data_IF_782939600749
#
_entry.id   IF_782939600749
#
_cell.length_a   1.000
_cell.length_b   1.000
_cell.length_c   1.000
_cell.angle_alpha   90.00
_cell.angle_beta   90.00
_cell.angle_gamma   90.00
#
_symmetry.space_group_name_H-M   'P 1'
#
loop_
_entity.id
_entity.type
_entity.pdbx_description
1 polymer ?
2 polymer ?
3 non-polymer ?
4 water ?
#
# COMPACT_ATOMS: atom_id res chain seq x y z
N UNK A 2 -13.71 26.70 -11.94
CA UNK A 2 -14.50 26.02 -10.91
C UNK A 2 -14.28 24.52 -10.96
N UNK A 3 -14.22 23.89 -9.79
CA UNK A 3 -13.94 22.49 -9.70
C UNK A 3 -12.45 22.23 -9.72
N UNK A 4 -12.04 21.00 -9.39
CA UNK A 4 -10.62 20.69 -9.32
C UNK A 4 -9.99 20.59 -10.70
N UNK A 5 -8.67 20.74 -10.72
CA UNK A 5 -7.88 20.59 -11.93
C UNK A 5 -7.58 19.10 -12.11
N UNK A 6 -7.70 18.56 -13.32
CA UNK A 6 -7.44 17.13 -13.53
C UNK A 6 -5.97 16.80 -13.35
N UNK A 7 -5.69 15.51 -13.23
CA UNK A 7 -4.34 15.02 -12.98
C UNK A 7 -4.15 13.68 -13.68
N UNK A 8 -2.90 13.41 -14.07
CA UNK A 8 -2.50 12.17 -14.72
C UNK A 8 -1.29 11.60 -14.02
N UNK A 9 -1.21 10.27 -13.97
CA UNK A 9 0.05 9.63 -13.63
C UNK A 9 1.14 10.06 -14.62
N UNK A 10 2.34 10.30 -14.12
CA UNK A 10 3.44 10.64 -15.02
C UNK A 10 4.10 9.42 -15.62
N UNK A 11 3.78 8.21 -15.14
CA UNK A 11 4.30 6.96 -15.69
C UNK A 11 3.15 5.97 -15.81
N UNK A 12 3.32 5.01 -16.73
CA UNK A 12 2.38 3.91 -16.91
C UNK A 12 0.96 4.43 -17.13
N UNK A 13 0.86 5.56 -17.82
CA UNK A 13 -0.40 6.27 -17.92
C UNK A 13 -1.45 5.47 -18.68
N UNK A 14 -1.12 5.02 -19.89
CA UNK A 14 -2.08 4.47 -20.83
C UNK A 14 -1.94 2.95 -21.00
N UNK A 15 -1.48 2.27 -19.96
CA UNK A 15 -1.19 0.84 -20.10
C UNK A 15 -2.46 0.02 -20.28
N UNK A 16 -3.55 0.42 -19.63
CA UNK A 16 -4.76 -0.40 -19.66
C UNK A 16 -5.55 -0.25 -20.96
N UNK A 17 -5.49 0.91 -21.61
CA UNK A 17 -6.21 1.09 -22.86
C UNK A 17 -5.55 0.33 -24.01
N UNK A 18 -4.30 -0.09 -23.85
CA UNK A 18 -3.61 -0.89 -24.86
C UNK A 18 -3.73 -2.38 -24.59
N UNK A 19 -4.21 -2.78 -23.42
CA UNK A 19 -4.55 -4.15 -23.15
C UNK A 19 -5.91 -4.47 -23.75
N UNK A 20 -6.19 -5.75 -24.00
CA UNK A 20 -7.56 -6.13 -24.36
C UNK A 20 -8.51 -5.83 -23.22
N UNK A 21 -9.80 -5.74 -23.57
CA UNK A 21 -10.82 -5.43 -22.56
C UNK A 21 -10.80 -6.43 -21.42
N UNK A 22 -10.48 -7.70 -21.71
CA UNK A 22 -10.50 -8.74 -20.69
C UNK A 22 -9.56 -8.43 -19.53
N UNK A 23 -8.46 -7.73 -19.80
CA UNK A 23 -7.43 -7.55 -18.77
C UNK A 23 -7.95 -6.74 -17.59
N UNK A 24 -8.66 -5.65 -17.86
CA UNK A 24 -9.06 -4.73 -16.80
C UNK A 24 -10.55 -4.70 -16.51
N UNK A 25 -11.39 -5.29 -17.38
CA UNK A 25 -12.84 -5.30 -17.17
C UNK A 25 -13.19 -6.51 -16.31
N UNK A 26 -12.90 -6.40 -15.02
CA UNK A 26 -12.99 -7.53 -14.09
C UNK A 26 -14.42 -7.97 -13.81
N UNK A 27 -15.40 -7.14 -14.15
CA UNK A 27 -16.79 -7.52 -13.90
C UNK A 27 -17.19 -8.75 -14.71
N UNK A 28 -16.62 -8.93 -15.90
CA UNK A 28 -16.96 -10.04 -16.76
C UNK A 28 -16.02 -11.22 -16.60
N UNK A 29 -15.15 -11.19 -15.61
CA UNK A 29 -14.21 -12.28 -15.39
C UNK A 29 -14.93 -13.50 -14.80
N UNK A 30 -14.73 -14.65 -15.42
CA UNK A 30 -15.34 -15.90 -14.95
C UNK A 30 -14.34 -16.61 -14.04
N UNK A 31 -14.72 -16.83 -12.80
CA UNK A 31 -13.83 -17.40 -11.80
C UNK A 31 -13.74 -18.91 -11.98
N UNK A 32 -12.53 -19.43 -12.13
CA UNK A 32 -12.30 -20.87 -12.18
C UNK A 32 -12.10 -21.38 -10.76
N UNK A 33 -12.99 -22.27 -10.32
CA UNK A 33 -13.03 -22.71 -8.94
C UNK A 33 -12.20 -23.97 -8.72
N UNK A 34 -11.66 -24.09 -7.52
CA UNK A 34 -10.98 -25.29 -7.07
C UNK A 34 -11.87 -26.12 -6.18
N UNK A 35 -11.23 -26.97 -5.36
CA UNK A 35 -11.93 -27.90 -4.51
C UNK A 35 -11.63 -27.57 -3.05
N UNK A 36 -12.63 -27.09 -2.33
CA UNK A 36 -12.46 -26.65 -0.94
C UNK A 36 -12.06 -27.78 -0.02
N UNK A 37 -12.35 -29.03 -0.39
CA UNK A 37 -11.96 -30.19 0.41
C UNK A 37 -10.45 -30.37 0.49
N UNK A 38 -9.69 -29.76 -0.42
CA UNK A 38 -8.23 -29.91 -0.40
C UNK A 38 -7.57 -29.13 0.75
N UNK A 39 -8.33 -28.40 1.55
CA UNK A 39 -7.76 -27.50 2.55
C UNK A 39 -8.46 -27.69 3.88
N UNK A 40 -7.66 -27.90 4.93
CA UNK A 40 -8.15 -28.02 6.29
C UNK A 40 -7.70 -26.81 7.10
N UNK A 41 -8.65 -26.15 7.76
CA UNK A 41 -8.35 -24.95 8.53
C UNK A 41 -7.73 -25.31 9.87
N UNK A 42 -6.61 -24.68 10.20
CA UNK A 42 -5.84 -24.99 11.39
C UNK A 42 -6.16 -24.01 12.51
N UNK A 43 -5.92 -22.73 12.27
CA UNK A 43 -6.16 -21.69 13.26
C UNK A 43 -6.53 -20.40 12.56
N UNK A 44 -7.34 -19.59 13.24
CA UNK A 44 -7.72 -18.29 12.71
C UNK A 44 -6.64 -17.27 13.05
N UNK A 45 -6.20 -16.51 12.05
CA UNK A 45 -5.15 -15.52 12.26
C UNK A 45 -5.71 -14.13 12.59
N UNK A 46 -6.90 -13.82 12.11
CA UNK A 46 -7.51 -12.54 12.42
C UNK A 46 -8.70 -12.30 11.53
N UNK A 47 -9.31 -11.13 11.72
CA UNK A 47 -10.35 -10.71 10.79
C UNK A 47 -10.49 -9.20 10.78
N UNK A 48 -10.77 -8.66 9.60
CA UNK A 48 -11.10 -7.28 9.43
C UNK A 48 -12.54 -7.11 8.99
N UNK A 49 -12.82 -5.98 8.35
CA UNK A 49 -14.18 -5.71 7.90
C UNK A 49 -14.55 -6.48 6.64
N UNK A 50 -13.57 -6.97 5.88
CA UNK A 50 -13.84 -7.56 4.59
C UNK A 50 -13.60 -9.06 4.50
N UNK A 51 -12.93 -9.66 5.48
CA UNK A 51 -12.59 -11.08 5.38
C UNK A 51 -12.20 -11.63 6.75
N UNK A 52 -12.08 -12.96 6.78
CA UNK A 52 -11.50 -13.72 7.87
C UNK A 52 -10.33 -14.50 7.31
N UNK A 53 -9.22 -14.54 8.05
CA UNK A 53 -7.96 -15.09 7.53
C UNK A 53 -7.52 -16.23 8.43
N UNK A 54 -7.16 -17.35 7.81
CA UNK A 54 -6.83 -18.58 8.52
C UNK A 54 -5.52 -19.15 8.01
N UNK A 55 -4.74 -19.72 8.92
CA UNK A 55 -3.70 -20.67 8.54
C UNK A 55 -4.37 -22.01 8.26
N UNK A 56 -4.01 -22.63 7.15
CA UNK A 56 -4.60 -23.90 6.73
C UNK A 56 -3.50 -24.80 6.18
N UNK A 57 -3.91 -26.01 5.78
CA UNK A 57 -3.01 -26.99 5.22
C UNK A 57 -3.65 -27.57 3.97
N UNK A 58 -2.91 -27.57 2.87
CA UNK A 58 -3.30 -28.35 1.70
C UNK A 58 -3.06 -29.82 2.00
N UNK A 59 -4.13 -30.58 2.21
CA UNK A 59 -4.03 -31.96 2.67
C UNK A 59 -3.33 -32.87 1.67
N UNK A 60 -3.36 -32.52 0.38
CA UNK A 60 -2.79 -33.39 -0.64
C UNK A 60 -1.26 -33.43 -0.56
N UNK A 61 -0.62 -32.27 -0.71
CA UNK A 61 0.83 -32.17 -0.63
C UNK A 61 1.34 -31.82 0.76
N UNK A 62 0.44 -31.69 1.74
CA UNK A 62 0.81 -31.47 3.14
C UNK A 62 1.53 -30.13 3.34
N UNK A 63 1.28 -29.16 2.46
CA UNK A 63 1.92 -27.85 2.54
C UNK A 63 1.03 -26.87 3.28
N UNK A 64 1.65 -25.95 4.00
CA UNK A 64 0.92 -24.90 4.71
C UNK A 64 0.50 -23.81 3.74
N UNK A 65 -0.70 -23.28 3.96
CA UNK A 65 -1.24 -22.19 3.15
C UNK A 65 -1.96 -21.22 4.07
N UNK A 66 -2.35 -20.08 3.50
CA UNK A 66 -3.17 -19.09 4.17
C UNK A 66 -4.44 -18.91 3.37
N UNK A 67 -5.59 -19.02 4.04
CA UNK A 67 -6.90 -18.95 3.40
C UNK A 67 -7.58 -17.67 3.83
N UNK A 68 -8.01 -16.87 2.86
CA UNK A 68 -8.73 -15.63 3.11
C UNK A 68 -10.19 -15.84 2.74
N UNK A 69 -11.05 -15.94 3.74
CA UNK A 69 -12.47 -16.18 3.54
C UNK A 69 -13.17 -14.83 3.47
N UNK A 70 -13.67 -14.49 2.29
CA UNK A 70 -14.24 -13.17 2.06
C UNK A 70 -15.62 -13.07 2.69
N UNK A 71 -15.89 -11.93 3.31
CA UNK A 71 -17.24 -11.64 3.75
C UNK A 71 -18.07 -11.19 2.55
N UNK A 72 -19.39 -11.38 2.60
CA UNK A 72 -20.25 -11.01 1.46
C UNK A 72 -20.09 -9.55 1.08
N UNK A 73 -19.67 -9.31 -0.16
CA UNK A 73 -19.54 -7.99 -0.73
C UNK A 73 -19.95 -8.07 -2.21
N UNK A 74 -19.99 -6.91 -2.86
CA UNK A 74 -20.41 -6.87 -4.26
C UNK A 74 -19.52 -7.76 -5.11
N UNK A 75 -20.16 -8.61 -5.93
CA UNK A 75 -19.44 -9.56 -6.77
C UNK A 75 -18.32 -8.90 -7.57
N UNK A 76 -18.52 -7.64 -7.98
CA UNK A 76 -17.49 -6.96 -8.76
C UNK A 76 -16.25 -6.69 -7.93
N UNK A 77 -16.38 -6.54 -6.61
CA UNK A 77 -15.21 -6.29 -5.78
C UNK A 77 -14.41 -7.57 -5.54
N UNK A 78 -15.10 -8.70 -5.33
CA UNK A 78 -14.40 -9.98 -5.24
C UNK A 78 -13.72 -10.29 -6.56
N UNK A 79 -14.41 -10.07 -7.68
CA UNK A 79 -13.81 -10.29 -8.99
C UNK A 79 -12.64 -9.34 -9.22
N UNK A 80 -12.72 -8.12 -8.67
CA UNK A 80 -11.62 -7.17 -8.84
C UNK A 80 -10.36 -7.69 -8.15
N UNK A 81 -10.49 -8.15 -6.90
CA UNK A 81 -9.33 -8.65 -6.18
C UNK A 81 -8.76 -9.89 -6.86
N UNK A 82 -9.63 -10.78 -7.34
CA UNK A 82 -9.18 -12.01 -7.98
C UNK A 82 -8.48 -11.70 -9.30
N UNK A 83 -9.09 -10.85 -10.13
CA UNK A 83 -8.51 -10.53 -11.42
C UNK A 83 -7.16 -9.83 -11.27
N UNK A 84 -7.03 -9.00 -10.23
CA UNK A 84 -5.76 -8.33 -9.99
C UNK A 84 -4.71 -9.32 -9.52
N UNK A 85 -5.10 -10.27 -8.67
CA UNK A 85 -4.17 -11.29 -8.19
C UNK A 85 -3.70 -12.18 -9.33
N UNK A 86 -4.59 -12.51 -10.27
CA UNK A 86 -4.20 -13.35 -11.39
C UNK A 86 -3.32 -12.57 -12.37
N UNK A 87 -3.64 -11.30 -12.62
CA UNK A 87 -2.81 -10.49 -13.50
C UNK A 87 -1.39 -10.35 -12.97
N UNK A 88 -1.24 -10.24 -11.65
CA UNK A 88 0.05 -9.97 -11.03
C UNK A 88 0.79 -11.24 -10.60
N UNK A 89 0.15 -12.39 -10.70
CA UNK A 89 0.73 -13.64 -10.20
C UNK A 89 2.08 -13.91 -10.83
N UNK A 90 3.07 -14.25 -10.00
CA UNK A 90 4.41 -14.51 -10.47
C UNK A 90 5.34 -13.31 -10.48
N UNK A 91 4.81 -12.10 -10.33
CA UNK A 91 5.61 -10.90 -10.33
C UNK A 91 6.49 -10.82 -9.09
N UNK A 92 7.53 -9.99 -9.15
CA UNK A 92 8.48 -9.92 -8.02
C UNK A 92 7.80 -9.52 -6.72
N UNK A 93 7.90 -10.41 -5.73
CA UNK A 93 7.45 -10.18 -4.36
C UNK A 93 5.94 -9.98 -4.24
N UNK A 94 5.17 -10.39 -5.25
CA UNK A 94 3.72 -10.41 -5.17
C UNK A 94 3.29 -11.72 -4.53
N UNK A 95 2.41 -11.64 -3.54
CA UNK A 95 1.86 -12.86 -2.95
C UNK A 95 1.17 -13.68 -4.03
N UNK A 96 1.37 -14.99 -3.97
CA UNK A 96 0.87 -15.90 -5.00
C UNK A 96 -0.49 -16.45 -4.61
N UNK A 97 -1.48 -16.29 -5.49
CA UNK A 97 -2.81 -16.86 -5.28
C UNK A 97 -2.78 -18.28 -5.81
N UNK A 98 -2.74 -19.25 -4.89
CA UNK A 98 -2.58 -20.64 -5.28
C UNK A 98 -3.90 -21.26 -5.74
N UNK A 99 -5.03 -20.86 -5.18
CA UNK A 99 -6.29 -21.53 -5.47
C UNK A 99 -7.44 -20.66 -5.01
N UNK A 100 -8.63 -20.95 -5.55
CA UNK A 100 -9.88 -20.28 -5.18
C UNK A 100 -10.93 -21.35 -4.99
N UNK A 101 -11.56 -21.38 -3.81
CA UNK A 101 -12.59 -22.36 -3.48
C UNK A 101 -13.81 -21.63 -2.93
N UNK A 102 -14.92 -22.36 -2.86
CA UNK A 102 -16.16 -21.87 -2.28
C UNK A 102 -16.24 -22.39 -0.85
N UNK A 103 -16.22 -21.48 0.12
CA UNK A 103 -16.27 -21.90 1.51
C UNK A 103 -17.66 -22.46 1.82
N UNK A 104 -17.75 -23.67 2.37
CA UNK A 104 -19.09 -24.29 2.56
C UNK A 104 -19.94 -23.61 3.60
N UNK A 105 -19.33 -22.89 4.55
CA UNK A 105 -20.09 -22.25 5.61
C UNK A 105 -20.52 -20.84 5.22
N UNK A 106 -19.58 -20.00 4.78
CA UNK A 106 -19.91 -18.64 4.41
C UNK A 106 -20.59 -18.54 3.05
N UNK A 107 -20.40 -19.54 2.18
CA UNK A 107 -20.91 -19.55 0.82
C UNK A 107 -20.33 -18.41 -0.02
N UNK A 108 -19.23 -17.85 0.42
CA UNK A 108 -18.47 -16.83 -0.29
C UNK A 108 -17.12 -17.40 -0.73
N UNK A 109 -16.44 -16.74 -1.66
CA UNK A 109 -15.13 -17.26 -2.10
C UNK A 109 -14.09 -17.21 -0.99
N UNK A 110 -13.22 -18.22 -1.01
CA UNK A 110 -12.08 -18.30 -0.11
C UNK A 110 -10.81 -18.37 -0.94
N UNK A 111 -9.91 -17.41 -0.73
CA UNK A 111 -8.67 -17.35 -1.49
C UNK A 111 -7.56 -18.06 -0.72
N UNK A 112 -6.85 -18.96 -1.42
CA UNK A 112 -5.74 -19.70 -0.83
C UNK A 112 -4.44 -19.09 -1.33
N UNK A 113 -3.56 -18.72 -0.40
CA UNK A 113 -2.31 -18.04 -0.70
C UNK A 113 -1.13 -18.87 -0.27
N UNK A 114 -0.01 -18.70 -0.97
CA UNK A 114 1.25 -19.29 -0.53
C UNK A 114 1.56 -18.82 0.89
N UNK A 115 2.14 -19.72 1.70
CA UNK A 115 2.41 -19.39 3.08
C UNK A 115 3.74 -18.62 3.21
N UNK A 116 3.76 -17.68 4.13
CA UNK A 116 4.98 -16.92 4.46
C UNK A 116 5.17 -16.98 5.97
N UNK A 117 6.37 -17.38 6.40
CA UNK A 117 6.71 -17.41 7.83
C UNK A 117 6.86 -16.00 8.38
N UNK A 118 5.78 -15.23 8.40
CA UNK A 118 5.87 -13.81 8.71
C UNK A 118 6.07 -13.60 10.21
N UNK A 119 7.02 -12.74 10.55
CA UNK A 119 7.14 -12.21 11.90
C UNK A 119 6.41 -10.88 11.94
N UNK A 120 5.60 -10.67 12.98
CA UNK A 120 4.81 -9.45 13.08
C UNK A 120 5.74 -8.23 13.05
N UNK A 121 5.27 -7.16 12.41
CA UNK A 121 6.16 -6.04 12.14
C UNK A 121 6.58 -5.30 13.40
N UNK A 122 5.72 -5.28 14.42
CA UNK A 122 6.05 -4.56 15.66
C UNK A 122 7.29 -5.15 16.32
N UNK A 123 7.34 -6.47 16.44
CA UNK A 123 8.55 -7.12 16.96
C UNK A 123 9.70 -7.03 15.97
N UNK A 124 9.42 -7.24 14.68
CA UNK A 124 10.49 -7.34 13.70
C UNK A 124 11.17 -5.99 13.47
N UNK A 125 10.39 -4.90 13.39
CA UNK A 125 10.97 -3.61 13.05
C UNK A 125 11.95 -3.11 14.12
N UNK A 126 11.79 -3.57 15.36
CA UNK A 126 12.74 -3.22 16.41
C UNK A 126 14.11 -3.85 16.19
N UNK A 127 14.19 -4.89 15.36
CA UNK A 127 15.44 -5.60 15.12
C UNK A 127 16.07 -5.31 13.76
N UNK A 128 15.41 -4.54 12.90
CA UNK A 128 15.95 -4.29 11.58
C UNK A 128 17.15 -3.33 11.66
N UNK A 129 18.24 -3.70 11.00
CA UNK A 129 19.40 -2.83 10.91
C UNK A 129 19.20 -1.82 9.78
N UNK A 130 20.14 -0.88 9.69
CA UNK A 130 20.13 0.07 8.56
C UNK A 130 20.16 -0.67 7.23
N UNK A 131 20.98 -1.73 7.13
CA UNK A 131 21.02 -2.50 5.90
C UNK A 131 19.69 -3.21 5.65
N UNK A 132 19.09 -3.81 6.68
CA UNK A 132 17.83 -4.53 6.50
C UNK A 132 16.74 -3.61 5.97
N UNK A 133 16.65 -2.39 6.51
CA UNK A 133 15.63 -1.45 6.03
C UNK A 133 15.81 -1.17 4.55
N UNK A 134 17.05 -0.88 4.13
CA UNK A 134 17.31 -0.63 2.71
C UNK A 134 16.98 -1.85 1.86
N UNK A 135 17.38 -3.03 2.33
CA UNK A 135 17.11 -4.27 1.58
C UNK A 135 15.60 -4.48 1.39
N UNK A 136 14.85 -4.40 2.48
CA UNK A 136 13.42 -4.70 2.36
C UNK A 136 12.68 -3.59 1.62
N UNK A 137 13.12 -2.35 1.79
CA UNK A 137 12.53 -1.25 1.02
C UNK A 137 12.68 -1.48 -0.47
N UNK A 138 13.87 -1.93 -0.89
CA UNK A 138 14.08 -2.25 -2.30
C UNK A 138 13.19 -3.39 -2.74
N UNK A 139 13.01 -4.39 -1.88
CA UNK A 139 12.11 -5.50 -2.21
C UNK A 139 10.68 -5.04 -2.37
N UNK A 140 10.22 -4.15 -1.49
CA UNK A 140 8.87 -3.56 -1.65
C UNK A 140 8.77 -2.80 -2.96
N UNK A 141 9.82 -2.05 -3.30
CA UNK A 141 9.77 -1.24 -4.51
C UNK A 141 9.68 -2.10 -5.76
N UNK A 142 10.30 -3.27 -5.76
CA UNK A 142 10.15 -4.20 -6.87
C UNK A 142 8.68 -4.56 -7.08
N UNK A 143 7.97 -4.84 -5.99
CA UNK A 143 6.55 -5.19 -6.09
C UNK A 143 5.72 -4.01 -6.56
N UNK A 144 6.00 -2.81 -6.03
CA UNK A 144 5.20 -1.66 -6.40
C UNK A 144 5.45 -1.26 -7.86
N UNK A 145 6.71 -1.29 -8.30
CA UNK A 145 6.98 -0.97 -9.70
C UNK A 145 6.30 -1.97 -10.64
N UNK A 146 6.31 -3.25 -10.27
CA UNK A 146 5.68 -4.24 -11.14
C UNK A 146 4.19 -3.97 -11.29
N UNK A 147 3.47 -3.79 -10.17
CA UNK A 147 2.03 -3.64 -10.27
C UNK A 147 1.63 -2.30 -10.89
N UNK A 148 2.40 -1.24 -10.63
CA UNK A 148 2.19 0.03 -11.34
C UNK A 148 2.39 -0.13 -12.84
N UNK A 149 3.42 -0.89 -13.25
CA UNK A 149 3.65 -1.12 -14.68
C UNK A 149 2.57 -2.00 -15.29
N UNK A 150 1.84 -2.75 -14.48
CA UNK A 150 0.70 -3.53 -14.92
C UNK A 150 -0.60 -2.75 -14.78
N UNK A 151 -0.52 -1.44 -14.55
CA UNK A 151 -1.70 -0.60 -14.47
C UNK A 151 -2.52 -0.74 -13.21
N UNK A 152 -1.89 -1.06 -12.09
CA UNK A 152 -2.61 -1.38 -10.86
C UNK A 152 -2.02 -0.59 -9.70
N UNK A 153 -2.88 0.12 -8.96
CA UNK A 153 -2.51 0.72 -7.69
C UNK A 153 -2.86 -0.22 -6.56
N UNK A 154 -1.96 -0.34 -5.57
CA UNK A 154 -2.25 -1.19 -4.43
C UNK A 154 -3.27 -0.54 -3.50
N UNK A 155 -3.02 0.71 -3.11
CA UNK A 155 -3.92 1.57 -2.35
C UNK A 155 -4.06 1.16 -0.88
N UNK A 156 -3.24 0.24 -0.39
CA UNK A 156 -3.29 -0.12 1.03
C UNK A 156 -1.90 -0.52 1.53
N UNK A 157 -0.88 0.19 1.09
CA UNK A 157 0.49 -0.12 1.52
C UNK A 157 0.67 0.28 2.98
N UNK A 158 1.11 -0.68 3.79
CA UNK A 158 1.35 -0.49 5.22
C UNK A 158 2.10 -1.72 5.73
N UNK A 159 2.74 -1.62 6.91
CA UNK A 159 3.50 -2.78 7.41
C UNK A 159 2.68 -4.06 7.53
N UNK A 160 1.40 -3.97 7.92
CA UNK A 160 0.60 -5.18 8.08
C UNK A 160 0.29 -5.86 6.75
N UNK A 161 0.50 -5.18 5.62
CA UNK A 161 0.31 -5.77 4.31
C UNK A 161 1.62 -6.16 3.66
N UNK A 162 2.69 -6.27 4.44
CA UNK A 162 4.02 -6.63 3.95
C UNK A 162 4.48 -7.79 4.83
N UNK A 163 4.42 -9.01 4.28
CA UNK A 163 4.82 -10.21 5.00
C UNK A 163 6.30 -10.44 4.80
N UNK A 164 7.03 -10.59 5.90
CA UNK A 164 8.48 -10.74 5.85
C UNK A 164 8.88 -11.97 6.67
N UNK A 165 9.54 -12.92 6.01
CA UNK A 165 10.21 -14.04 6.66
C UNK A 165 11.67 -13.62 6.83
N UNK A 166 11.99 -13.07 8.01
CA UNK A 166 13.31 -12.49 8.22
C UNK A 166 14.39 -13.56 8.22
N UNK A 167 14.05 -14.79 8.61
CA UNK A 167 15.02 -15.87 8.62
C UNK A 167 15.53 -16.20 7.21
N UNK A 168 14.65 -16.06 6.21
CA UNK A 168 15.00 -16.42 4.84
C UNK A 168 15.01 -15.23 3.89
N UNK A 169 14.94 -14.00 4.42
CA UNK A 169 15.02 -12.77 3.62
C UNK A 169 13.91 -12.69 2.57
N UNK A 170 12.74 -13.23 2.92
CA UNK A 170 11.62 -13.34 2.00
C UNK A 170 10.59 -12.25 2.31
N UNK A 171 10.10 -11.59 1.26
CA UNK A 171 9.12 -10.52 1.40
C UNK A 171 8.01 -10.70 0.38
N UNK A 172 6.77 -10.52 0.84
CA UNK A 172 5.61 -10.57 -0.04
C UNK A 172 4.66 -9.42 0.28
N UNK A 173 4.15 -8.78 -0.76
CA UNK A 173 3.11 -7.75 -0.63
C UNK A 173 1.74 -8.41 -0.77
N UNK A 174 0.89 -8.24 0.24
CA UNK A 174 -0.37 -8.98 0.32
C UNK A 174 -1.55 -8.03 0.38
N UNK A 175 -2.75 -8.61 0.52
CA UNK A 175 -4.01 -7.90 0.70
C UNK A 175 -4.25 -6.90 -0.43
N UNK A 176 -4.66 -7.43 -1.57
CA UNK A 176 -4.99 -6.64 -2.76
C UNK A 176 -6.47 -6.32 -2.85
N UNK A 177 -7.19 -6.37 -1.73
CA UNK A 177 -8.63 -6.14 -1.73
C UNK A 177 -9.04 -4.72 -2.06
N UNK A 178 -8.13 -3.76 -1.87
CA UNK A 178 -8.39 -2.36 -2.20
C UNK A 178 -7.79 -1.95 -3.53
N UNK A 179 -7.06 -2.83 -4.19
CA UNK A 179 -6.35 -2.45 -5.41
C UNK A 179 -7.33 -2.18 -6.54
N UNK A 180 -6.95 -1.23 -7.40
CA UNK A 180 -7.74 -0.86 -8.56
C UNK A 180 -6.85 -0.70 -9.78
N UNK A 181 -7.46 -0.79 -10.95
CA UNK A 181 -6.79 -0.46 -12.20
C UNK A 181 -6.76 1.05 -12.40
N UNK A 182 -5.62 1.55 -12.86
CA UNK A 182 -5.48 2.99 -13.12
C UNK A 182 -5.93 3.30 -14.54
N UNK A 183 -6.98 4.13 -14.64
CA UNK A 183 -7.44 4.66 -15.92
C UNK A 183 -7.31 6.17 -15.87
N UNK A 184 -6.58 6.80 -16.78
CA UNK A 184 -6.33 8.25 -16.68
C UNK A 184 -7.64 9.03 -16.64
N UNK A 185 -7.68 10.03 -15.76
CA UNK A 185 -8.85 10.87 -15.63
C UNK A 185 -9.97 10.28 -14.80
N UNK A 186 -9.83 9.04 -14.34
CA UNK A 186 -10.86 8.42 -13.54
C UNK A 186 -10.81 8.95 -12.11
N UNK A 187 -11.96 9.29 -11.55
CA UNK A 187 -12.06 9.76 -10.18
C UNK A 187 -12.33 8.56 -9.27
N UNK A 188 -11.43 8.33 -8.32
CA UNK A 188 -11.50 7.15 -7.47
C UNK A 188 -12.00 7.49 -6.08
N UNK A 189 -12.38 6.45 -5.34
CA UNK A 189 -12.83 6.58 -3.96
C UNK A 189 -11.67 6.99 -3.07
N UNK A 190 -11.82 8.12 -2.36
CA UNK A 190 -10.76 8.55 -1.46
C UNK A 190 -10.73 7.75 -0.17
N UNK A 191 -11.70 6.87 0.05
CA UNK A 191 -11.71 6.01 1.23
C UNK A 191 -10.97 4.71 0.93
N UNK A 192 -9.64 4.84 0.84
CA UNK A 192 -8.73 3.72 0.69
C UNK A 192 -7.56 3.92 1.64
N UNK A 193 -6.77 2.85 1.83
CA UNK A 193 -5.60 2.83 2.70
C UNK A 193 -5.94 3.07 4.17
N UNK A 194 -5.02 2.72 5.07
CA UNK A 194 -5.21 2.97 6.48
C UNK A 194 -4.87 4.43 6.81
N UNK A 195 -5.46 4.93 7.90
CA UNK A 195 -5.36 6.34 8.25
C UNK A 195 -3.92 6.85 8.21
N UNK A 196 -3.00 6.11 8.83
CA UNK A 196 -1.64 6.61 9.00
C UNK A 196 -0.87 6.69 7.69
N UNK A 197 -1.36 6.03 6.65
CA UNK A 197 -0.68 5.93 5.38
C UNK A 197 -1.48 6.54 4.24
N UNK A 198 -2.58 7.22 4.55
CA UNK A 198 -3.34 7.94 3.53
C UNK A 198 -2.53 9.09 2.97
N UNK A 199 -2.47 9.19 1.65
CA UNK A 199 -1.82 10.31 1.02
C UNK A 199 -2.63 11.57 1.21
N UNK A 200 -1.98 12.74 1.14
CA UNK A 200 -2.72 14.00 1.26
C UNK A 200 -3.81 14.17 0.22
N UNK A 201 -3.68 13.54 -0.94
CA UNK A 201 -4.74 13.62 -1.94
C UNK A 201 -6.05 13.03 -1.39
N UNK A 202 -5.96 11.90 -0.66
CA UNK A 202 -7.15 11.34 -0.03
C UNK A 202 -7.67 12.25 1.07
N UNK A 203 -6.76 12.81 1.85
CA UNK A 203 -7.17 13.57 3.04
C UNK A 203 -7.82 14.88 2.69
N UNK A 204 -7.51 15.43 1.49
CA UNK A 204 -8.17 16.65 1.03
C UNK A 204 -9.28 16.37 0.06
N UNK A 205 -9.61 15.09 -0.18
CA UNK A 205 -10.72 14.68 -1.04
C UNK A 205 -10.46 15.00 -2.52
N UNK A 206 -9.24 14.72 -2.99
CA UNK A 206 -8.92 14.82 -4.42
C UNK A 206 -8.97 13.42 -5.02
N UNK A 207 -9.97 13.19 -5.88
CA UNK A 207 -10.29 11.84 -6.33
C UNK A 207 -9.47 11.36 -7.51
N UNK A 208 -8.79 12.24 -8.24
CA UNK A 208 -8.11 11.84 -9.47
C UNK A 208 -6.64 11.55 -9.21
N UNK A 209 -6.39 10.59 -8.32
CA UNK A 209 -5.05 10.19 -7.93
C UNK A 209 -4.59 8.99 -8.75
N UNK A 210 -3.38 8.52 -8.49
CA UNK A 210 -2.78 7.48 -9.33
C UNK A 210 -1.84 6.63 -8.49
N UNK A 211 -0.89 5.97 -9.16
CA UNK A 211 0.07 5.10 -8.47
C UNK A 211 0.83 5.83 -7.37
N UNK A 212 1.06 7.14 -7.53
CA UNK A 212 1.88 7.90 -6.58
C UNK A 212 1.32 7.86 -5.17
N UNK A 213 0.05 7.49 -5.00
CA UNK A 213 -0.50 7.26 -3.67
C UNK A 213 0.32 6.22 -2.91
N UNK A 214 0.63 5.10 -3.56
CA UNK A 214 1.44 4.06 -2.93
C UNK A 214 2.79 4.58 -2.49
N UNK A 215 3.35 5.54 -3.23
CA UNK A 215 4.67 6.04 -2.87
C UNK A 215 4.63 6.89 -1.62
N UNK A 216 3.55 7.65 -1.40
CA UNK A 216 3.41 8.34 -0.12
C UNK A 216 3.33 7.37 1.04
N UNK A 217 2.54 6.29 0.87
CA UNK A 217 2.37 5.32 1.94
C UNK A 217 3.69 4.64 2.25
N UNK A 218 4.48 4.34 1.23
CA UNK A 218 5.80 3.76 1.45
C UNK A 218 6.71 4.76 2.16
N UNK A 219 6.61 6.04 1.82
CA UNK A 219 7.35 7.05 2.56
C UNK A 219 6.99 7.07 4.03
N UNK A 220 5.71 6.87 4.35
CA UNK A 220 5.30 6.76 5.75
C UNK A 220 5.98 5.58 6.43
N UNK A 221 6.00 4.42 5.76
CA UNK A 221 6.68 3.25 6.31
C UNK A 221 8.16 3.54 6.54
N UNK A 222 8.80 4.18 5.55
CA UNK A 222 10.23 4.48 5.67
C UNK A 222 10.50 5.42 6.84
N UNK A 223 9.70 6.47 6.97
CA UNK A 223 9.88 7.39 8.10
C UNK A 223 9.72 6.66 9.42
N UNK A 224 8.78 5.73 9.48
CA UNK A 224 8.55 5.00 10.72
C UNK A 224 9.71 4.07 11.04
N UNK A 225 10.35 3.48 10.03
CA UNK A 225 11.45 2.56 10.28
C UNK A 225 12.74 3.28 10.67
N UNK A 226 13.13 4.32 9.91
CA UNK A 226 14.42 4.95 10.17
C UNK A 226 14.39 5.85 11.40
N UNK A 227 13.22 6.36 11.78
CA UNK A 227 13.10 7.17 12.99
C UNK A 227 12.61 6.36 14.19
N UNK A 228 12.27 5.08 13.99
CA UNK A 228 11.77 4.23 15.07
C UNK A 228 10.56 4.87 15.75
N UNK A 229 9.64 5.39 14.94
CA UNK A 229 8.40 5.97 15.44
C UNK A 229 7.26 5.36 14.65
N UNK A 230 6.50 4.47 15.28
CA UNK A 230 5.47 3.69 14.59
C UNK A 230 4.09 4.00 15.14
N UNK A 231 3.18 4.59 14.36
CA UNK A 231 3.43 5.10 13.01
C UNK A 231 4.05 6.49 13.06
N UNK A 232 4.45 7.03 11.91
CA UNK A 232 5.11 8.34 11.94
C UNK A 232 4.10 9.47 12.08
N UNK A 233 3.09 9.52 11.22
CA UNK A 233 2.01 10.48 11.33
C UNK A 233 0.86 9.80 12.06
N UNK A 234 0.69 10.11 13.34
CA UNK A 234 -0.25 9.42 14.22
C UNK A 234 -1.48 10.28 14.46
N UNK A 235 -2.31 10.41 13.43
CA UNK A 235 -3.52 11.19 13.57
C UNK A 235 -4.56 10.46 14.40
N UNK A 236 -5.39 11.25 15.10
CA UNK A 236 -6.49 10.69 15.88
C UNK A 236 -7.70 10.38 15.01
N UNK A 237 -7.79 10.98 13.84
CA UNK A 237 -8.85 10.73 12.86
C UNK A 237 -8.33 11.24 11.52
N UNK A 238 -9.17 11.18 10.49
CA UNK A 238 -8.72 11.57 9.15
C UNK A 238 -8.38 13.05 9.07
N UNK A 239 -9.06 13.89 9.85
CA UNK A 239 -8.77 15.32 9.81
C UNK A 239 -7.52 15.65 10.60
N UNK A 240 -7.38 15.09 11.80
CA UNK A 240 -6.15 15.27 12.56
C UNK A 240 -4.96 14.65 11.84
N UNK A 241 -5.19 13.64 10.98
CA UNK A 241 -4.11 13.05 10.21
C UNK A 241 -3.47 14.07 9.28
N UNK A 242 -4.28 14.92 8.65
CA UNK A 242 -3.70 15.95 7.78
C UNK A 242 -2.97 17.00 8.61
N UNK A 243 -3.50 17.33 9.79
CA UNK A 243 -2.80 18.23 10.69
C UNK A 243 -1.45 17.67 11.09
N UNK A 244 -1.38 16.35 11.35
CA UNK A 244 -0.12 15.72 11.72
C UNK A 244 0.91 15.87 10.60
N UNK A 245 0.48 15.67 9.35
CA UNK A 245 1.38 15.87 8.21
C UNK A 245 1.80 17.34 8.12
N UNK A 246 0.85 18.25 8.33
CA UNK A 246 1.17 19.66 8.15
C UNK A 246 2.14 20.17 9.20
N UNK A 247 2.20 19.52 10.37
CA UNK A 247 3.14 19.94 11.40
C UNK A 247 4.58 19.57 11.07
N UNK A 248 4.79 18.67 10.11
CA UNK A 248 6.12 18.28 9.67
C UNK A 248 6.45 18.90 8.31
N UNK A 249 5.53 18.82 7.37
CA UNK A 249 5.77 19.35 6.04
C UNK A 249 5.42 20.83 5.91
N UNK A 250 4.72 21.40 6.88
CA UNK A 250 4.37 22.82 6.82
C UNK A 250 3.06 23.05 6.11
N UNK A 251 2.38 24.14 6.51
CA UNK A 251 1.13 24.49 5.86
C UNK A 251 1.34 25.21 4.53
N UNK A 252 2.46 25.92 4.38
CA UNK A 252 2.74 26.63 3.14
C UNK A 252 2.66 25.70 1.92
N UNK A 253 3.41 24.59 1.97
CA UNK A 253 3.38 23.66 0.85
C UNK A 253 2.02 22.97 0.73
N UNK A 254 1.29 22.82 1.83
CA UNK A 254 -0.05 22.26 1.73
C UNK A 254 -0.96 23.17 0.92
N UNK A 255 -0.92 24.48 1.19
CA UNK A 255 -1.79 25.40 0.47
C UNK A 255 -1.36 25.54 -0.99
N UNK A 256 -0.05 25.54 -1.25
CA UNK A 256 0.41 25.50 -2.64
C UNK A 256 -0.15 24.28 -3.37
N UNK A 257 -0.19 23.14 -2.68
CA UNK A 257 -0.70 21.91 -3.27
C UNK A 257 -2.18 22.02 -3.64
N UNK A 258 -3.02 22.38 -2.66
CA UNK A 258 -4.44 22.49 -2.96
C UNK A 258 -4.73 23.63 -3.93
N UNK A 259 -3.87 24.65 -3.97
CA UNK A 259 -4.09 25.75 -4.90
C UNK A 259 -3.76 25.33 -6.33
N UNK A 260 -2.69 24.55 -6.51
CA UNK A 260 -2.35 24.05 -7.83
C UNK A 260 -3.49 23.29 -8.46
N UNK A 261 -4.20 22.46 -7.67
CA UNK A 261 -5.28 21.64 -8.19
C UNK A 261 -6.65 22.25 -7.94
N UNK A 262 -6.72 23.52 -7.53
CA UNK A 262 -7.99 24.22 -7.32
C UNK A 262 -8.88 23.44 -6.35
N UNK A 263 -8.26 22.84 -5.33
CA UNK A 263 -8.97 22.12 -4.28
C UNK A 263 -9.33 23.10 -3.18
N UNK A 264 -10.52 22.94 -2.61
CA UNK A 264 -10.93 23.68 -1.44
C UNK A 264 -11.00 22.73 -0.25
N UNK A 265 -10.25 23.03 0.80
CA UNK A 265 -10.24 22.19 1.98
C UNK A 265 -11.60 22.22 2.67
N UNK A 266 -11.92 21.12 3.35
CA UNK A 266 -13.05 21.05 4.25
C UNK A 266 -12.96 22.21 5.23
N UNK A 267 -14.00 23.03 5.36
CA UNK A 267 -13.92 24.19 6.28
C UNK A 267 -13.74 23.80 7.74
N UNK A 268 -13.85 22.51 8.09
CA UNK A 268 -13.55 22.15 9.47
C UNK A 268 -12.06 22.22 9.77
N UNK A 269 -11.22 22.31 8.75
CA UNK A 269 -9.80 22.56 8.97
C UNK A 269 -9.51 24.01 9.34
N UNK A 270 -10.50 24.90 9.24
CA UNK A 270 -10.28 26.31 9.52
C UNK A 270 -9.64 26.51 10.88
N UNK A 271 -10.19 25.87 11.91
CA UNK A 271 -9.80 26.12 13.28
C UNK A 271 -8.86 25.07 13.85
N UNK A 272 -8.40 24.10 13.05
CA UNK A 272 -7.51 23.06 13.58
C UNK A 272 -6.19 23.03 12.83
N UNK A 273 -6.18 23.48 11.57
CA UNK A 273 -4.98 23.31 10.74
C UNK A 273 -3.85 24.22 11.18
N UNK A 274 -4.15 25.51 11.40
CA UNK A 274 -3.15 26.43 11.90
C UNK A 274 -2.11 26.82 10.87
N UNK A 275 -0.96 27.28 11.38
CA UNK A 275 0.18 27.71 10.57
C UNK A 275 1.44 27.01 11.06
N UNK A 276 2.09 26.26 10.17
CA UNK A 276 3.25 25.48 10.54
C UNK A 276 4.31 25.60 9.44
N UNK A 277 5.56 25.77 9.85
CA UNK A 277 6.67 25.73 8.92
C UNK A 277 7.11 24.29 8.71
N UNK A 278 7.77 24.05 7.57
CA UNK A 278 8.36 22.74 7.32
C UNK A 278 9.49 22.49 8.31
N UNK A 279 9.52 21.28 8.88
CA UNK A 279 10.56 20.93 9.83
C UNK A 279 11.71 20.25 9.11
N UNK A 280 12.93 20.50 9.58
CA UNK A 280 14.08 19.76 9.09
C UNK A 280 14.08 18.35 9.68
N UNK A 281 14.46 17.37 8.86
CA UNK A 281 14.34 15.98 9.27
C UNK A 281 15.15 15.65 10.50
N UNK A 282 16.25 16.39 10.73
CA UNK A 282 17.14 16.07 11.85
C UNK A 282 16.49 16.26 13.21
N UNK A 283 15.33 16.93 13.28
CA UNK A 283 14.64 17.05 14.56
C UNK A 283 14.12 15.70 15.04
N UNK A 284 13.88 14.76 14.13
CA UNK A 284 13.39 13.44 14.51
C UNK A 284 14.51 12.44 14.72
N UNK A 285 15.76 12.86 14.54
CA UNK A 285 16.92 12.01 14.81
C UNK A 285 17.30 12.15 16.28
N UNK A 286 17.64 11.03 16.90
CA UNK A 286 18.17 11.04 18.26
C UNK A 286 19.04 9.81 18.45
N UNK A 287 19.59 9.68 19.66
CA UNK A 287 20.59 8.65 19.93
C UNK A 287 20.09 7.26 19.57
N UNK A 288 18.79 7.01 19.69
CA UNK A 288 18.23 5.68 19.55
C UNK A 288 17.90 5.30 18.11
N UNK A 289 17.82 6.28 17.20
CA UNK A 289 17.63 5.99 15.79
C UNK A 289 18.75 6.53 14.91
N UNK A 290 19.79 7.13 15.50
CA UNK A 290 20.86 7.74 14.72
C UNK A 290 21.51 6.73 13.79
N UNK A 291 21.61 5.47 14.21
CA UNK A 291 22.27 4.47 13.38
C UNK A 291 21.46 4.07 12.14
N UNK A 292 20.19 4.46 12.07
CA UNK A 292 19.35 4.17 10.91
C UNK A 292 19.22 5.35 9.96
N UNK A 293 19.77 6.50 10.32
CA UNK A 293 19.59 7.74 9.57
C UNK A 293 20.89 8.06 8.84
N UNK A 294 20.78 8.48 7.59
CA UNK A 294 21.91 8.87 6.78
C UNK A 294 21.49 10.01 5.89
N UNK A 295 22.43 10.77 5.33
CA UNK A 295 22.06 11.75 4.30
C UNK A 295 21.24 11.13 3.17
N UNK A 296 21.61 9.92 2.75
CA UNK A 296 20.88 9.26 1.66
C UNK A 296 19.45 8.93 2.07
N UNK A 297 19.26 8.45 3.31
CA UNK A 297 17.93 8.07 3.75
C UNK A 297 17.00 9.27 3.83
N UNK A 298 17.54 10.43 4.22
CA UNK A 298 16.71 11.61 4.38
C UNK A 298 16.36 12.24 3.04
N UNK A 299 17.32 12.28 2.10
CA UNK A 299 17.00 12.71 0.76
C UNK A 299 15.95 11.83 0.11
N UNK A 300 16.08 10.50 0.28
CA UNK A 300 15.10 9.58 -0.27
C UNK A 300 13.72 9.82 0.34
N UNK A 301 13.64 9.86 1.67
CA UNK A 301 12.36 10.12 2.33
C UNK A 301 11.79 11.44 1.87
N UNK A 302 12.65 12.46 1.70
CA UNK A 302 12.21 13.78 1.28
C UNK A 302 11.59 13.76 -0.11
N UNK A 303 12.07 12.90 -1.00
CA UNK A 303 11.51 12.82 -2.34
C UNK A 303 10.26 11.93 -2.40
N UNK A 304 9.93 11.23 -1.32
CA UNK A 304 8.70 10.45 -1.22
C UNK A 304 7.58 11.21 -0.53
N UNK A 305 7.89 11.86 0.61
CA UNK A 305 6.86 12.54 1.40
C UNK A 305 6.70 13.97 0.89
N UNK A 306 5.99 14.09 -0.22
CA UNK A 306 5.67 15.38 -0.80
C UNK A 306 4.16 15.46 -1.01
N UNK A 307 3.59 16.63 -0.67
CA UNK A 307 2.16 16.85 -0.86
C UNK A 307 1.75 16.53 -2.29
N UNK A 308 2.35 17.22 -3.26
CA UNK A 308 2.03 17.04 -4.67
C UNK A 308 2.38 15.63 -5.10
N UNK A 309 1.35 14.80 -5.31
CA UNK A 309 1.56 13.43 -5.77
C UNK A 309 2.36 13.39 -7.06
N UNK A 310 2.22 14.40 -7.92
CA UNK A 310 2.95 14.43 -9.18
C UNK A 310 4.45 14.65 -9.00
N UNK A 311 4.89 15.07 -7.80
CA UNK A 311 6.30 15.37 -7.55
C UNK A 311 7.03 14.25 -6.83
N UNK A 312 6.32 13.24 -6.33
CA UNK A 312 6.98 12.14 -5.64
C UNK A 312 7.78 11.30 -6.64
N UNK A 313 8.78 10.61 -6.12
CA UNK A 313 9.47 9.60 -6.91
C UNK A 313 8.49 8.52 -7.35
N UNK A 314 8.62 8.09 -8.60
CA UNK A 314 8.00 6.85 -9.02
C UNK A 314 8.76 5.68 -8.39
N UNK A 315 8.12 4.51 -8.40
CA UNK A 315 8.79 3.31 -7.88
C UNK A 315 10.09 3.05 -8.63
N UNK A 316 10.07 3.18 -9.96
CA UNK A 316 11.27 2.94 -10.74
C UNK A 316 12.35 3.96 -10.41
N UNK A 317 11.99 5.24 -10.27
CA UNK A 317 12.97 6.25 -9.88
C UNK A 317 13.55 5.92 -8.51
N UNK A 318 12.70 5.52 -7.57
CA UNK A 318 13.15 5.28 -6.20
C UNK A 318 14.24 4.22 -6.16
N UNK A 319 14.13 3.19 -7.01
CA UNK A 319 15.13 2.13 -7.02
C UNK A 319 16.48 2.62 -7.53
N UNK A 320 16.51 3.76 -8.22
CA UNK A 320 17.75 4.38 -8.69
C UNK A 320 18.39 5.28 -7.65
N UNK A 321 17.79 5.43 -6.47
CA UNK A 321 18.29 6.39 -5.50
C UNK A 321 19.56 5.87 -4.83
N UNK A 322 20.49 6.77 -4.50
CA UNK A 322 21.73 6.35 -3.83
C UNK A 322 21.52 5.60 -2.54
N UNK A 323 20.34 5.72 -1.92
CA UNK A 323 20.03 4.97 -0.70
C UNK A 323 20.22 3.48 -0.89
N UNK A 324 20.05 2.97 -2.11
CA UNK A 324 20.12 1.54 -2.39
C UNK A 324 21.47 1.12 -2.98
N UNK A 325 22.44 2.03 -3.05
CA UNK A 325 23.74 1.69 -3.62
C UNK A 325 24.44 0.60 -2.81
N UNK A 326 24.30 0.64 -1.48
CA UNK A 326 24.98 -0.32 -0.62
C UNK A 326 24.32 -1.69 -0.60
N UNK A 327 23.11 -1.81 -1.16
CA UNK A 327 22.38 -3.08 -1.15
C UNK A 327 22.87 -3.97 -2.28
N UNK A 328 23.25 -5.20 -1.95
CA UNK A 328 23.55 -6.20 -2.96
C UNK A 328 22.24 -6.61 -3.63
N UNK A 329 22.25 -6.68 -4.97
CA UNK A 329 21.04 -7.04 -5.69
C UNK A 329 20.99 -8.54 -5.97
N UNK A 330 19.80 -9.02 -6.32
CA UNK A 330 19.48 -10.43 -6.49
C UNK A 330 19.59 -11.17 -5.16
N UNK B 1 -7.42 -3.21 8.11
CA UNK B 1 -8.06 -1.90 7.81
C UNK B 1 -8.11 -0.73 8.85
N UNK B 2 -9.20 0.08 8.62
CA UNK B 2 -9.71 1.32 9.31
C UNK B 2 -10.20 2.41 8.30
N UNK B 3 -11.04 2.02 7.32
CA UNK B 3 -11.50 3.04 6.35
C UNK B 3 -12.72 2.59 5.47
N UNK B 4 -12.52 1.60 4.53
CA UNK B 4 -13.53 1.00 3.57
C UNK B 4 -13.62 1.58 2.11
N UNK B 5 -13.63 0.66 1.10
CA UNK B 5 -13.71 1.00 -0.36
C UNK B 5 -14.93 0.47 -1.16
N UNK B 6 -15.26 1.23 -2.23
CA UNK B 6 -16.37 1.01 -3.21
C UNK B 6 -16.10 1.66 -4.58
N UNK B 7 -14.94 2.29 -4.77
CA UNK B 7 -14.64 2.93 -6.06
C UNK B 7 -13.10 3.02 -6.22
X LIG C 1 -3.66 -11.62 6.26
X LIG C 1 -5.77 -9.11 9.31
X LIG C 1 -5.84 -7.62 8.92
X LIG C 1 -4.41 -9.63 8.75
X LIG C 1 -7.12 -6.83 9.21
X LIG C 1 -4.08 -11.07 9.20
X LIG C 1 -6.77 -5.40 8.75
X LIG C 1 -2.77 -11.67 8.62
X LIG C 1 -7.89 -4.34 8.68
X LIG C 1 -0.49 -14.29 4.57
X LIG C 1 -0.05 -14.26 5.88
X LIG C 1 -1.62 -13.58 4.26
X LIG C 1 -0.75 -13.51 6.83
X LIG C 1 -2.27 -12.87 5.19
X LIG C 1 -1.86 -12.83 6.47
X LIG C 1 -3.37 -12.12 5.08
X LIG C 1 -2.73 -12.01 7.13
X LIG C 1 -9.06 -4.58 8.95
X LIG C 1 0.36 -15.30 3.18
X LIG C 1 1.53 -15.24 6.35
X LIG C 1 -2.20 -13.64 2.48
X LIG C 1 -0.08 -13.52 8.62
#
# INVERSE_FOLDING_TARGET
MSGPVPSRARVYTDVNTHRPREYWDYESHVVEWGNQDDYQLVRKLGRGKYSEVFEAINITNNEKVVVKILKPVKKKKIKREIKILENLRGGPNIITLADIVKDPVSRTPALVFEHVNNTDFKQLYQTLTDYDIRFYMYEILKALDYCHSMGIMHRDVKPHNVMIDHEHRKLRLIDWGLAEFYHPGQEYNVRVASRYFKGPELLVDYQMYDYSLDMWSLGCMLASMIFRKEPFFHGHDNYDQLVRIAKVLGTEDLYDYIDKYNIELDPRFNDILGRHSRKRWERFVHSENQHLVSPEALDFLDKLLRYDHQSRLTAREAMEHPYFYTVVKDQARMG
DDDDDDK
9AB CBA CBD CBE CBF CBG CBI CBJ CBL CCH CCO CCP CCQ CCR CCS CCT NBS NDB OAI BR2 BR3 BR1 BR4
#
